data_IF_847424068910
#
_entry.id   IF_847424068910
#
_cell.length_a   1.000
_cell.length_b   1.000
_cell.length_c   1.000
_cell.angle_alpha   90.00
_cell.angle_beta   90.00
_cell.angle_gamma   90.00
#
_symmetry.space_group_name_H-M   'P 1'
#
loop_
_entity.id
_entity.type
_entity.pdbx_description
1 polymer ?
#
# COMPACT_ATOMS: atom_id res chain seq x y z
N UNK A 1 10.73 13.56 -9.71
CA UNK A 1 9.40 12.38 -9.48
C UNK A 1 10.05 10.98 -9.67
N UNK A 2 9.83 10.43 -9.27
CA UNK A 2 10.02 8.19 -9.10
C UNK A 2 8.67 8.48 -9.57
N UNK A 3 9.09 7.11 -10.61
CA UNK A 3 8.69 6.09 -11.46
C UNK A 3 7.38 5.09 -10.44
N UNK A 4 6.22 5.60 -10.13
CA UNK A 4 5.61 4.30 -9.27
C UNK A 4 5.51 3.22 -9.80
N UNK A 5 5.18 3.22 -11.09
CA UNK A 5 5.01 1.46 -11.32
C UNK A 5 6.11 0.95 -11.72
N UNK A 6 7.60 1.60 -11.88
CA UNK A 6 8.97 1.01 -11.80
C UNK A 6 8.83 0.37 -10.68
N UNK A 7 9.04 1.50 -9.55
CA UNK A 7 9.41 1.40 -8.12
C UNK A 7 8.66 0.24 -7.43
N UNK A 8 7.15 0.26 -8.00
CA UNK A 8 6.79 -0.93 -7.47
C UNK A 8 6.72 -2.29 -7.83
N UNK A 9 7.02 -2.06 -9.16
CA UNK A 9 7.31 -3.58 -9.38
C UNK A 9 8.83 -4.43 -9.50
N UNK A 10 9.45 -3.26 -8.34
CA UNK A 10 10.56 -3.99 -7.16
C UNK A 10 10.26 -4.47 -6.56
N UNK A 11 8.92 -4.99 -6.11
CA UNK A 11 8.96 -5.18 -4.93
C UNK A 11 8.55 -6.78 -4.87
N UNK A 12 9.01 -7.79 -3.82
CA UNK A 12 9.12 -9.02 -3.81
C UNK A 12 7.48 -9.82 -3.90
N UNK A 13 7.30 -10.51 -5.27
CA UNK A 13 6.26 -11.12 -5.12
C UNK A 13 5.05 -10.61 -6.02
N UNK A 14 5.28 -9.21 -6.21
CA UNK A 14 4.07 -8.06 -7.08
C UNK A 14 4.41 -8.65 -8.59
N UNK A 15 2.99 -8.15 -9.39
CA UNK A 15 2.72 -8.52 -10.66
C UNK A 15 1.79 -7.22 -10.40
N UNK A 16 2.31 -6.73 -12.10
CA UNK A 16 1.42 -5.38 -12.54
C UNK A 16 0.64 -6.77 -14.06
N UNK A 17 -0.86 -5.45 -13.48
CA UNK A 17 -1.23 -5.71 -14.82
C UNK A 17 -2.65 -4.45 -15.61
N UNK A 18 -2.68 -4.21 -16.77
CA UNK A 18 -3.84 -3.53 -17.10
C UNK A 18 -5.06 -3.45 -16.15
N UNK A 19 -5.63 -2.41 -15.45
CA UNK A 19 -7.00 -2.16 -14.77
C UNK A 19 -8.17 -2.30 -15.16
N UNK A 20 -9.56 -2.73 -15.39
CA UNK A 20 -10.28 -2.40 -15.83
C UNK A 20 -10.88 -1.73 -16.01
N UNK A 21 -10.80 -0.41 -15.29
CA UNK A 21 -11.00 1.30 -14.91
C UNK A 21 -10.69 1.56 -15.91
N UNK A 22 -9.33 1.20 -16.87
CA UNK A 22 -8.41 2.05 -16.83
C UNK A 22 -7.26 2.38 -16.11
N UNK A 23 -6.40 2.39 -16.10
CA UNK A 23 -5.02 2.55 -15.54
C UNK A 23 -4.11 1.15 -14.95
N UNK A 24 -3.16 0.74 -14.11
CA UNK A 24 -2.52 -0.27 -13.33
C UNK A 24 -2.66 -0.71 -12.74
N UNK A 25 -2.89 -1.88 -12.38
CA UNK A 25 -2.91 -2.75 -11.22
C UNK A 25 -2.11 -3.06 -10.66
N UNK A 26 -1.45 -2.91 -9.17
CA UNK A 26 -0.62 -3.64 -8.84
C UNK A 26 -1.34 -4.80 -7.71
N UNK A 27 -0.45 -6.12 -7.89
CA UNK A 27 -0.85 -7.42 -6.95
C UNK A 27 0.33 -8.21 -6.13
N UNK A 28 0.21 -9.07 -5.45
CA UNK A 28 0.96 -9.64 -4.68
C UNK A 28 -0.06 -10.89 -3.63
N UNK A 29 0.47 -11.94 -4.70
CA UNK A 29 -0.28 -13.45 -4.29
C UNK A 29 -1.99 -13.27 -4.40
N UNK A 30 -2.67 -12.64 -5.55
CA UNK A 30 -3.50 -12.85 -5.93
C UNK A 30 -4.68 -11.18 -5.64
N UNK A 31 -3.83 -10.68 -4.55
CA UNK A 31 -4.48 -9.55 -4.22
C UNK A 31 -3.78 -8.17 -4.26
N UNK A 32 -5.07 -7.09 -4.95
CA UNK A 32 -4.96 -6.06 -4.99
C UNK A 32 -4.31 -4.89 -3.96
N UNK A 33 -3.08 -4.27 -4.19
CA UNK A 33 -2.22 -3.37 -3.19
C UNK A 33 -2.49 -1.91 -3.47
N UNK A 34 -3.13 -1.95 -5.26
CA UNK A 34 -3.88 -0.19 -4.93
C UNK A 34 -3.56 -0.45 -7.01
N UNK A 35 -3.97 0.47 -7.56
CA UNK A 35 -3.77 1.15 -9.16
C UNK A 35 -3.80 2.72 -9.28
N UNK A 36 -3.08 2.69 -10.05
CA UNK A 36 -2.97 3.97 -11.33
C UNK A 36 -3.91 4.45 -11.96
N UNK A 37 -4.28 5.65 -11.50
CA UNK A 37 -5.42 6.15 -12.81
C UNK A 37 -4.45 7.39 -13.56
N UNK A 38 -3.68 6.82 -14.95
CA UNK A 38 -2.86 7.56 -15.06
C UNK A 38 -1.83 8.17 -14.12
N UNK A 39 -1.08 9.73 -14.62
CA UNK A 39 -0.44 10.30 -13.58
C UNK A 39 -1.17 11.41 -12.56
N UNK A 40 -2.17 11.31 -12.40
CA UNK A 40 -2.63 11.98 -11.16
C UNK A 40 -3.32 11.34 -9.78
N UNK A 41 -3.44 10.31 -10.23
CA UNK A 41 -4.10 9.47 -8.93
C UNK A 41 -3.70 8.04 -8.47
N UNK A 42 -3.65 7.61 -7.41
CA UNK A 42 -4.24 6.47 -6.86
C UNK A 42 -4.85 5.51 -6.08
N UNK A 43 -5.49 4.82 -6.27
CA UNK A 43 -6.59 4.10 -5.04
C UNK A 43 -5.70 2.92 -4.51
N UNK A 44 -5.83 2.68 -3.34
CA UNK A 44 -5.36 2.09 -2.11
C UNK A 44 -6.37 0.87 -1.08
N UNK A 45 -6.34 0.04 -1.70
CA UNK A 45 -7.57 -0.86 -0.47
C UNK A 45 -6.39 -1.05 0.52
N UNK A 46 -7.17 -0.86 2.03
CA UNK A 46 -6.89 -0.99 3.11
C UNK A 46 -7.94 -1.52 3.64
N UNK A 47 -7.75 -1.95 5.12
CA UNK A 47 -8.48 -2.08 6.43
C UNK A 47 -9.53 -0.62 6.86
N UNK A 48 -10.32 -0.69 7.39
CA UNK A 48 -11.07 0.56 7.62
C UNK A 48 -10.26 1.00 8.97
N UNK A 49 -9.55 0.58 9.70
CA UNK A 49 -8.74 0.79 10.91
C UNK A 49 -7.86 1.57 10.13
N UNK A 50 -7.07 1.38 8.87
CA UNK A 50 -5.94 2.40 8.64
C UNK A 50 -6.09 3.28 7.93
N UNK A 51 -7.18 3.01 7.24
CA UNK A 51 -7.97 3.90 6.16
C UNK A 51 -8.29 5.32 7.91
N UNK A 52 -8.68 4.51 8.51
CA UNK A 52 -9.06 5.90 9.44
C UNK A 52 -8.05 6.42 10.16
N UNK A 53 -7.12 5.68 10.84
CA UNK A 53 -5.68 6.77 11.20
C UNK A 53 -5.31 7.59 9.94
N UNK A 54 -5.06 7.20 8.86
CA UNK A 54 -4.53 7.84 7.51
C UNK A 54 -5.58 9.17 7.33
N UNK A 55 -6.72 9.07 7.30
CA UNK A 55 -7.53 10.09 6.95
C UNK A 55 -7.27 11.44 8.38
N UNK A 56 -7.83 10.76 9.66
CA UNK A 56 -7.89 11.12 10.85
C UNK A 56 -6.02 12.15 10.66
N UNK A 57 -5.03 11.63 10.07
CA UNK A 57 -3.66 12.45 10.07
C UNK A 57 -4.14 13.21 8.76
N UNK A 58 -4.67 13.19 7.96
CA UNK A 58 -4.87 14.35 6.91
C UNK A 58 -3.73 13.47 5.75
N UNK A 59 -3.36 12.64 5.86
CA UNK A 59 -2.48 11.62 5.06
C UNK A 59 -3.04 11.09 3.51
N UNK A 60 -4.05 11.10 4.22
CA UNK A 60 -4.98 10.51 2.70
C UNK A 60 -6.28 10.75 2.89
N UNK A 61 -7.28 10.76 1.57
CA UNK A 61 -9.01 11.12 1.57
C UNK A 61 -9.65 9.57 1.58
N UNK A 62 -10.46 10.27 2.03
CA UNK A 62 -11.62 8.49 2.05
C UNK A 62 -11.62 8.42 0.25
N UNK A 63 -11.85 7.15 0.00
CA UNK A 63 -12.11 6.98 -1.93
C UNK A 63 -13.21 7.46 -2.17
N UNK A 64 -12.69 8.28 -3.31
CA UNK A 64 -14.02 9.26 -4.04
C UNK A 64 -15.43 8.55 -4.56
N UNK A 65 -15.20 7.35 -4.84
CA UNK A 65 -16.95 6.49 -5.20
C UNK A 65 -17.13 5.46 -4.22
N UNK A 66 -15.96 5.41 -3.36
CA UNK A 66 -16.81 4.38 -1.57
C UNK A 66 -15.84 5.00 -0.66
N UNK A 67 -16.47 5.74 0.01
CA UNK A 67 -16.03 6.26 0.96
C UNK A 67 -16.44 5.92 2.49
N UNK A 68 -17.14 4.85 2.76
CA UNK A 68 -17.65 3.71 3.35
C UNK A 68 -16.73 2.56 3.43
N UNK A 69 -15.90 2.47 2.54
CA UNK A 69 -14.56 1.25 2.44
C UNK A 69 -14.03 1.71 3.28
N UNK A 70 -12.95 0.40 2.67
CA UNK A 70 -11.90 0.69 3.57
C UNK A 70 -10.70 1.20 2.49
N UNK A 71 -10.80 2.27 1.16
CA UNK A 71 -10.07 2.62 0.74
C UNK A 71 -9.38 4.00 0.36
N UNK A 72 -8.81 4.01 -0.10
CA UNK A 72 -8.48 6.04 0.06
C UNK A 72 -8.02 6.18 -1.15
N UNK A 73 -8.32 7.28 -1.67
CA UNK A 73 -7.73 8.05 -2.91
C UNK A 73 -6.87 9.15 -2.38
N UNK A 74 -5.72 8.97 -3.11
CA UNK A 74 -4.90 9.83 -3.07
C UNK A 74 -4.16 10.46 -4.54
N UNK A 75 -3.78 12.01 -4.75
CA UNK A 75 -3.73 12.74 -5.67
C UNK A 75 -2.73 13.04 -6.25
N UNK A 76 -1.65 12.76 -7.23
CA UNK A 76 -0.06 12.71 -7.42
C UNK A 76 -0.38 14.77 -7.90
N UNK A 77 -0.09 15.56 -7.29
CA UNK A 77 0.17 16.37 -7.54
C UNK A 77 1.56 17.47 -7.54
N UNK A 78 2.39 16.53 -6.92
CA UNK A 78 4.73 16.84 -6.76
C UNK A 78 4.62 15.73 -6.83
N UNK A 79 6.12 16.07 -6.60
CA UNK A 79 6.93 14.89 -6.44
C UNK A 79 6.90 13.93 -4.94
N UNK A 80 6.31 15.41 -3.86
CA UNK A 80 6.14 14.80 -2.76
C UNK A 80 4.94 14.03 -2.52
N UNK A 81 3.83 14.18 -3.57
CA UNK A 81 2.78 13.40 -3.89
C UNK A 81 3.11 12.22 -4.78
N UNK A 82 4.17 11.96 -5.30
CA UNK A 82 4.62 10.63 -5.62
C UNK A 82 5.02 9.80 -5.12
N UNK A 83 6.02 10.06 -3.30
CA UNK A 83 6.34 9.60 -2.97
C UNK A 83 5.66 9.05 -1.71
N UNK A 84 4.34 9.94 -1.27
CA UNK A 84 3.10 9.51 -0.40
C UNK A 84 2.81 8.31 -1.24
N UNK A 85 2.26 8.48 -2.85
CA UNK A 85 1.50 7.37 -3.21
C UNK A 85 2.02 5.86 -3.30
N UNK A 86 3.93 5.79 -3.40
CA UNK A 86 4.37 5.08 -3.19
C UNK A 86 4.92 4.46 -1.41
N UNK A 87 4.56 5.43 -1.19
CA UNK A 87 4.43 4.89 0.64
C UNK A 87 2.82 4.40 1.06
N UNK A 88 1.82 4.97 0.52
CA UNK A 88 0.69 4.10 0.55
C UNK A 88 0.80 2.76 0.53
N UNK A 89 0.95 2.59 -1.32
CA UNK A 89 0.96 1.27 -1.91
C UNK A 89 1.99 -0.14 -0.74
N UNK A 90 2.97 0.80 -0.27
CA UNK A 90 3.96 -0.27 0.20
C UNK A 90 3.06 -0.38 1.54
N UNK A 91 2.65 0.19 2.35
CA UNK A 91 1.60 -0.31 3.11
C UNK A 91 0.35 -1.29 3.27
N UNK A 92 -0.18 -1.04 1.71
CA UNK A 92 -1.18 -2.22 1.93
C UNK A 92 -0.63 -3.47 1.19
N UNK A 93 0.82 -3.25 0.56
CA UNK A 93 1.76 -4.19 0.26
C UNK A 93 2.35 -4.95 1.59
N UNK A 94 2.97 -4.37 2.33
CA UNK A 94 3.11 -5.57 3.35
C UNK A 94 1.91 -5.79 4.38
N UNK A 95 0.58 -5.25 4.50
CA UNK A 95 0.11 -5.96 4.67
C UNK A 95 -1.07 -7.12 4.10
N UNK A 96 -0.58 -7.32 2.93
CA UNK A 96 -0.26 -8.29 2.36
C UNK A 96 0.40 -9.57 2.26
N UNK A 97 1.51 -9.42 2.56
CA UNK A 97 2.47 -9.75 2.42
C UNK A 97 2.67 -10.51 3.69
N UNK A 98 2.12 -9.67 4.97
CA UNK A 98 2.04 -10.41 6.27
C UNK A 98 1.53 -11.29 6.50
N UNK A 99 -0.08 -11.59 5.83
CA UNK A 99 -1.27 -12.39 5.16
C UNK A 99 -0.48 -13.51 4.90
N UNK A 100 0.32 -13.01 3.53
CA UNK A 100 0.65 -14.43 3.32
C UNK A 100 1.78 -15.41 3.58
N UNK A 101 2.27 -14.47 4.56
CA UNK A 101 3.88 -15.49 5.22
C UNK A 101 3.07 -16.37 6.49
N UNK A 102 1.95 -16.23 6.77
CA UNK A 102 1.11 -16.73 8.15
C UNK A 102 0.41 -17.97 7.23
N UNK A 103 0.99 -18.47 5.73
CA UNK A 103 0.29 -19.70 4.78
C UNK A 103 1.31 -20.92 4.77
N UNK A 104 1.36 -21.44 4.94
CA UNK A 104 2.50 -22.72 4.49
C UNK A 104 3.06 -22.74 3.00
N UNK A 105 2.52 -22.26 1.84
CA UNK A 105 2.62 -21.90 0.59
C UNK A 105 3.07 -20.72 0.23
N UNK A 106 2.94 -19.91 1.17
CA UNK A 106 4.00 -18.47 0.98
C UNK A 106 5.34 -18.70 0.01
N UNK A 107 5.27 -17.68 -1.18
CA UNK A 107 6.41 -17.80 -1.91
C UNK A 107 7.39 -17.26 -0.99
N UNK A 108 8.57 -17.71 -1.96
CA UNK A 108 10.57 -17.56 -0.95
C UNK A 108 10.94 -16.11 -0.79
N UNK A 109 10.09 -15.38 -2.28
CA UNK A 109 10.62 -13.79 -2.06
C UNK A 109 9.46 -13.05 -0.99
N UNK A 110 8.43 -13.51 -0.56
CA UNK A 110 7.65 -12.85 0.10
C UNK A 110 8.12 -13.58 1.61
N UNK A 111 8.34 -14.49 1.54
CA UNK A 111 8.73 -15.29 3.03
C UNK A 111 9.93 -13.84 3.27
N UNK A 112 10.73 -13.76 2.27
CA UNK A 112 12.30 -13.48 2.74
C UNK A 112 12.14 -11.38 3.24
N UNK A 113 10.57 -10.95 3.26
CA UNK A 113 10.74 -9.69 3.37
C UNK A 113 10.09 -9.81 5.09
N UNK A 114 11.73 -8.69 5.49
CA UNK A 114 11.63 -8.38 6.97
C UNK A 114 10.54 -7.45 7.01
N UNK A 115 9.02 -7.90 7.30
CA UNK A 115 8.18 -6.72 7.56
C UNK A 115 8.51 -5.70 8.28
N UNK A 116 8.99 -5.93 9.13
CA UNK A 116 9.60 -5.04 10.56
C UNK A 116 10.35 -4.07 10.07
N UNK A 117 11.50 -4.46 9.37
CA UNK A 117 12.56 -3.54 8.88
C UNK A 117 12.04 -2.66 8.40
N UNK A 118 11.41 -3.07 6.97
CA UNK A 118 10.30 -2.34 6.13
C UNK A 118 9.24 -1.01 6.53
N UNK A 119 9.23 -1.99 8.00
CA UNK A 119 7.77 -0.63 8.71
C UNK A 119 9.02 0.52 9.52
N UNK A 120 9.68 -0.05 9.68
CA UNK A 120 10.80 0.89 10.59
C UNK A 120 10.77 1.88 9.45
N UNK A 121 11.45 1.63 8.62
CA UNK A 121 12.46 2.50 6.98
C UNK A 121 10.96 3.25 6.80
N UNK A 122 9.66 3.16 7.13
CA UNK A 122 8.67 4.14 6.63
C UNK A 122 7.91 4.83 7.19
N UNK A 123 8.79 4.75 8.38
CA UNK A 123 8.66 5.57 9.86
C UNK A 123 7.06 6.41 10.08
N UNK A 124 6.34 5.24 9.76
CA UNK A 124 4.63 5.33 10.32
C UNK A 124 4.46 6.19 11.35
N UNK A 125 3.14 6.73 11.79
CA UNK A 125 2.75 6.75 13.05
C UNK A 125 2.49 5.97 13.85
N UNK A 126 2.44 6.06 15.37
CA UNK A 126 2.45 5.35 16.27
C UNK A 126 0.87 4.57 15.64
N UNK A 127 0.43 5.31 15.45
CA UNK A 127 -1.65 4.90 15.25
C UNK A 127 -1.42 3.95 13.47
N UNK A 128 -0.73 4.43 12.68
CA UNK A 128 -0.35 3.63 11.12
C UNK A 128 -0.04 2.26 11.74
N UNK A 129 1.14 2.53 12.53
CA UNK A 129 1.86 1.09 12.57
C UNK A 129 0.65 0.34 13.30
N UNK A 130 0.21 0.43 14.44
CA UNK A 130 -0.72 0.12 15.06
C UNK A 130 -1.76 -0.68 14.10
N UNK A 131 -2.24 0.06 13.63
CA UNK A 131 -3.26 -0.52 12.20
C UNK A 131 -3.05 -1.29 11.09
N UNK A 132 -1.77 -1.23 11.17
CA UNK A 132 -1.43 -2.16 10.29
C UNK A 132 -0.91 -3.96 11.08
N UNK A 133 -1.09 -3.98 12.61
CA UNK A 133 -0.85 -4.50 13.00
C UNK A 133 0.42 -5.55 13.74
N UNK A 134 1.79 -4.09 13.48
CA UNK A 134 3.15 -4.76 13.54
C UNK A 134 3.41 -4.19 14.93
N UNK A 135 3.98 -5.11 15.82
CA UNK A 135 4.45 -4.31 16.86
C UNK A 135 5.45 -3.76 16.72
N UNK A 136 5.62 -2.69 17.82
CA UNK A 136 7.06 -2.28 18.20
C UNK A 136 8.32 -3.29 18.81
N UNK A 137 9.21 -2.94 18.13
CA UNK A 137 10.64 -3.61 18.81
C UNK A 137 10.76 -2.70 19.78
N UNK A 138 10.89 -3.56 20.94
CA UNK A 138 11.12 -2.82 22.29
C UNK A 138 13.01 -3.03 22.45
#
# INVERSE_FOLDING_TARGET
MIDITAEVETWPGVSTAPHRFAGREFTVGGREIGHLHGEWQVDVPLTRRLRDALVEEGVASPHHVHPESGWVTYYLDSEAGTRGAVWLLRLSYLRHVRALQRRDDAPPEVEAVDVGAVVDRLNPSAAVREALGVGTVT
#
